data_IF_928818439942
#
_entry.id   IF_928818439942
#
_cell.length_a   1.000
_cell.length_b   1.000
_cell.length_c   1.000
_cell.angle_alpha   90.00
_cell.angle_beta   90.00
_cell.angle_gamma   90.00
#
_symmetry.space_group_name_H-M   'P 1'
#
loop_
_entity.id
_entity.type
_entity.pdbx_description
1 polymer ?
#
# COMPACT_ATOMS: atom_id res chain seq x y z
N UNK A 1 24.00 66.58 4.76
CA UNK A 1 24.15 65.48 3.39
C UNK A 1 23.48 64.81 3.85
N UNK A 2 22.40 64.64 2.46
CA UNK A 2 21.00 63.82 2.75
C UNK A 2 20.87 62.41 2.05
N UNK A 3 20.18 61.72 2.95
CA UNK A 3 19.31 59.99 2.23
C UNK A 3 20.33 59.37 1.45
N UNK A 4 21.61 59.02 1.43
CA UNK A 4 21.64 58.08 0.63
C UNK A 4 21.71 56.57 0.97
N UNK A 5 21.20 56.49 2.05
CA UNK A 5 20.72 55.16 2.81
C UNK A 5 19.26 54.70 2.34
N UNK A 6 18.61 55.51 2.49
CA UNK A 6 17.70 55.78 2.12
C UNK A 6 17.16 55.16 0.59
N UNK A 7 18.08 56.17 -0.61
CA UNK A 7 17.89 55.99 -1.85
C UNK A 7 18.37 54.44 -1.99
N UNK A 8 19.43 54.09 -1.65
CA UNK A 8 19.90 52.27 -1.62
C UNK A 8 19.47 51.67 -1.55
N UNK A 9 18.31 51.69 -0.38
CA UNK A 9 17.17 50.53 0.23
C UNK A 9 15.79 50.95 -0.31
N UNK A 10 15.71 51.83 -1.08
CA UNK A 10 15.03 51.93 -2.26
C UNK A 10 14.79 51.65 -3.81
N UNK A 11 16.25 51.56 -4.11
CA UNK A 11 16.41 50.93 -4.74
C UNK A 11 16.70 49.78 -5.35
N UNK A 12 17.03 49.08 -4.05
CA UNK A 12 17.14 47.50 -3.76
C UNK A 12 15.92 46.99 -3.59
N UNK A 13 14.60 47.59 -3.10
CA UNK A 13 13.19 47.21 -2.51
C UNK A 13 12.78 46.99 -4.32
N UNK A 14 12.78 47.91 -5.15
CA UNK A 14 12.35 48.41 -6.08
C UNK A 14 12.58 47.09 -7.13
N UNK A 15 14.25 46.63 -6.99
CA UNK A 15 14.56 46.25 -7.91
C UNK A 15 14.27 44.30 -7.80
N UNK A 16 14.02 44.09 -6.84
CA UNK A 16 13.47 43.01 -6.32
C UNK A 16 11.97 42.99 -6.69
N UNK A 17 10.98 43.89 -6.40
CA UNK A 17 9.40 43.70 -6.84
C UNK A 17 9.81 43.56 -8.10
N UNK A 18 10.47 44.25 -8.97
CA UNK A 18 10.61 44.30 -10.63
C UNK A 18 11.03 42.54 -11.02
N UNK A 19 12.05 42.04 -10.33
CA UNK A 19 12.41 40.67 -10.47
C UNK A 19 11.33 39.32 -10.03
N UNK A 20 10.82 39.86 -9.16
CA UNK A 20 9.26 39.56 -8.64
C UNK A 20 8.25 39.06 -9.80
N UNK A 21 7.78 40.44 -10.19
CA UNK A 21 6.99 40.48 -11.24
C UNK A 21 7.50 39.80 -12.63
N UNK A 22 8.68 40.07 -12.85
CA UNK A 22 9.23 39.60 -14.06
C UNK A 22 9.10 37.81 -13.76
N UNK A 23 9.09 37.15 -12.83
CA UNK A 23 9.09 36.24 -12.69
C UNK A 23 7.20 35.53 -12.59
N UNK A 24 6.27 36.25 -12.15
CA UNK A 24 4.98 36.24 -12.13
C UNK A 24 4.51 36.48 -13.80
N UNK A 25 4.82 37.29 -14.12
CA UNK A 25 4.74 37.38 -15.76
C UNK A 25 5.03 36.01 -16.96
N UNK A 26 6.32 35.65 -16.45
CA UNK A 26 6.67 34.43 -17.06
C UNK A 26 6.06 33.02 -16.83
N UNK A 27 5.47 33.22 -15.49
CA UNK A 27 4.60 31.85 -15.15
C UNK A 27 3.21 32.01 -15.84
N UNK A 28 2.23 33.44 -15.74
CA UNK A 28 1.39 33.28 -16.08
C UNK A 28 1.30 32.56 -17.85
N UNK A 29 1.10 31.77 -18.00
CA UNK A 29 0.20 31.22 -19.22
C UNK A 29 -0.78 31.86 -19.82
N UNK A 30 -0.73 32.61 -20.70
CA UNK A 30 -1.67 33.69 -20.84
C UNK A 30 -2.48 32.57 -22.35
N UNK A 31 -2.92 31.93 -21.48
CA UNK A 31 -4.11 30.88 -22.89
C UNK A 31 -5.43 31.56 -22.42
N UNK A 32 -5.70 32.79 -22.60
CA UNK A 32 -6.94 33.64 -22.39
C UNK A 32 -7.58 33.27 -23.83
N UNK A 33 -9.03 33.42 -24.10
CA UNK A 33 -9.55 32.72 -24.86
C UNK A 33 -9.21 31.12 -25.84
N UNK A 34 -9.68 30.56 -25.28
CA UNK A 34 -10.30 29.12 -25.84
C UNK A 34 -11.53 29.25 -25.55
N UNK A 35 -11.81 29.57 -27.19
CA UNK A 35 -13.57 29.45 -27.86
C UNK A 35 -14.13 28.44 -27.33
N UNK A 36 -15.24 28.67 -26.93
CA UNK A 36 -16.49 27.67 -25.87
C UNK A 36 -16.87 26.71 -26.98
N UNK A 37 -16.44 25.54 -27.50
CA UNK A 37 -16.82 24.51 -28.37
C UNK A 37 -18.44 24.83 -28.12
N UNK A 38 -19.40 25.14 -29.65
CA UNK A 38 -20.59 25.16 -29.32
C UNK A 38 -20.79 23.60 -29.61
N UNK A 39 -21.62 23.91 -28.23
CA UNK A 39 -22.30 22.15 -27.55
C UNK A 39 -23.73 22.17 -28.31
N UNK A 40 -23.34 21.18 -29.43
CA UNK A 40 -24.49 20.14 -30.60
C UNK A 40 -25.68 20.06 -29.21
N UNK A 41 -26.92 20.52 -29.57
CA UNK A 41 -28.12 20.78 -29.00
C UNK A 41 -28.44 19.08 -29.52
N UNK A 42 -28.32 18.23 -28.31
CA UNK A 42 -29.07 17.23 -28.50
C UNK A 42 -30.47 16.98 -28.39
N UNK A 43 -30.98 17.27 -29.66
CA UNK A 43 -32.68 16.96 -29.43
C UNK A 43 -32.77 15.53 -28.91
N UNK A 44 -33.30 15.75 -27.86
CA UNK A 44 -33.91 14.36 -26.95
C UNK A 44 -35.25 14.08 -27.65
N UNK A 45 -34.84 12.48 -28.14
CA UNK A 45 -36.14 11.95 -28.83
C UNK A 45 -36.29 11.50 -27.17
N UNK A 46 -38.05 12.07 -26.70
CA UNK A 46 -38.47 11.39 -25.85
C UNK A 46 -39.51 10.01 -26.12
N UNK A 47 -39.02 9.06 -26.43
CA UNK A 47 -39.34 7.67 -26.46
C UNK A 47 -39.80 6.96 -25.02
N UNK A 48 -41.46 6.78 -24.74
CA UNK A 48 -41.70 6.06 -23.59
C UNK A 48 -41.45 4.52 -23.64
N UNK A 49 -40.22 4.58 -22.56
CA UNK A 49 -39.34 3.39 -21.72
C UNK A 49 -39.92 2.63 -21.06
N UNK A 50 -40.65 1.95 -21.02
CA UNK A 50 -40.89 0.76 -20.87
C UNK A 50 -40.49 0.79 -18.76
N UNK A 51 -41.35 0.96 -17.93
CA UNK A 51 -40.60 1.23 -16.67
C UNK A 51 -39.73 -0.61 -16.22
N UNK A 52 -40.64 -1.42 -17.00
CA UNK A 52 -39.47 -2.72 -16.75
C UNK A 52 -38.26 -2.72 -17.28
N UNK A 53 -38.14 -2.20 -18.64
CA UNK A 53 -37.03 -2.20 -19.16
C UNK A 53 -35.82 -1.13 -18.37
N UNK A 54 -36.48 -0.45 -17.71
CA UNK A 54 -35.22 0.12 -16.87
C UNK A 54 -34.99 -0.39 -15.61
N UNK A 55 -36.08 -1.30 -14.94
CA UNK A 55 -35.37 -1.93 -13.92
C UNK A 55 -34.76 -3.24 -14.54
N UNK A 56 -34.49 -3.50 -15.10
CA UNK A 56 -33.99 -5.41 -15.60
C UNK A 56 -32.10 -4.20 -16.26
N UNK A 57 -32.97 -2.97 -17.13
CA UNK A 57 -30.62 -2.51 -17.12
C UNK A 57 -30.33 -2.01 -16.03
N UNK A 58 -31.04 -1.69 -14.72
CA UNK A 58 -30.48 -1.13 -13.45
C UNK A 58 -30.17 -2.34 -12.86
N UNK A 59 -30.76 -3.56 -12.69
CA UNK A 59 -30.20 -4.86 -12.31
C UNK A 59 -29.18 -5.36 -12.92
N UNK A 60 -29.32 -5.40 -14.71
CA UNK A 60 -28.19 -5.89 -14.99
C UNK A 60 -26.33 -4.82 -14.98
N UNK A 61 -26.64 -3.72 -14.75
CA UNK A 61 -25.79 -2.79 -14.47
C UNK A 61 -25.45 -3.37 -12.90
N UNK A 62 -26.22 -3.17 -12.10
CA UNK A 62 -25.60 -3.67 -10.56
C UNK A 62 -25.21 -5.07 -10.62
N UNK A 63 -25.31 -6.10 -11.11
CA UNK A 63 -24.44 -7.28 -11.57
C UNK A 63 -23.51 -6.99 -12.31
N UNK A 64 -23.68 -6.47 -13.08
CA UNK A 64 -21.74 -6.25 -14.50
C UNK A 64 -21.16 -5.52 -12.97
N UNK A 65 -21.53 -4.53 -12.15
CA UNK A 65 -20.55 -3.81 -11.17
C UNK A 65 -20.26 -4.78 -10.00
N UNK A 66 -21.36 -5.77 -9.29
CA UNK A 66 -20.40 -7.22 -8.53
C UNK A 66 -19.59 -8.16 -9.03
N UNK A 67 -19.54 -8.36 -10.61
CA UNK A 67 -19.28 -9.06 -11.02
C UNK A 67 -17.61 -8.60 -11.22
N UNK A 68 -17.65 -7.24 -11.59
CA UNK A 68 -16.43 -6.56 -11.79
C UNK A 68 -15.74 -6.67 -9.87
N UNK A 69 -16.68 -6.33 -9.32
CA UNK A 69 -16.23 -5.89 -7.91
C UNK A 69 -15.16 -7.28 -7.36
N UNK A 70 -16.38 -8.36 -8.02
CA UNK A 70 -15.69 -9.59 -7.30
C UNK A 70 -14.14 -10.11 -8.65
N UNK A 71 -14.38 -9.66 -9.45
CA UNK A 71 -13.04 -10.12 -10.41
C UNK A 71 -11.74 -9.19 -9.71
N UNK A 72 -12.43 -8.22 -9.81
CA UNK A 72 -10.86 -6.90 -8.82
C UNK A 72 -10.74 -8.05 -7.54
N UNK A 73 -11.50 -8.58 -6.09
CA UNK A 73 -10.97 -9.22 -5.31
C UNK A 73 -10.56 -10.40 -5.28
N UNK A 74 -10.55 -10.98 -6.34
CA UNK A 74 -10.30 -12.69 -6.76
C UNK A 74 -8.74 -12.20 -7.52
N UNK A 75 -8.71 -10.69 -8.21
CA UNK A 75 -7.19 -10.75 -8.92
C UNK A 75 -6.28 -10.31 -7.49
N UNK A 76 -6.62 -9.61 -7.14
CA UNK A 76 -5.86 -9.18 -5.37
C UNK A 76 -5.39 -10.14 -4.47
N UNK A 77 -6.72 -11.27 -4.25
CA UNK A 77 -6.49 -12.19 -3.35
C UNK A 77 -5.35 -13.16 -4.41
N UNK A 78 -5.31 -13.44 -5.66
CA UNK A 78 -4.87 -14.13 -6.19
C UNK A 78 -2.89 -13.66 -6.36
N UNK A 79 -3.06 -12.44 -6.21
CA UNK A 79 -1.44 -11.85 -5.97
C UNK A 79 -1.33 -11.79 -4.69
N UNK A 80 -2.38 -11.72 -3.68
CA UNK A 80 -1.26 -11.77 -2.41
C UNK A 80 -1.30 -13.14 -2.14
N UNK A 81 -1.76 -14.41 -2.46
CA UNK A 81 -1.40 -16.08 -2.33
C UNK A 81 -0.30 -15.93 -2.79
N UNK A 82 0.22 -15.67 -4.66
CA UNK A 82 1.41 -15.96 -4.75
C UNK A 82 2.66 -15.41 -4.38
N UNK A 83 2.50 -13.78 -3.57
CA UNK A 83 3.43 -13.26 -2.67
C UNK A 83 3.67 -14.05 -1.72
N UNK A 84 2.57 -14.43 -1.18
CA UNK A 84 2.78 -15.53 0.25
C UNK A 84 3.85 -16.96 -0.06
N UNK A 85 3.40 -17.14 -1.29
CA UNK A 85 4.32 -18.66 -1.32
C UNK A 85 5.43 -18.29 -1.82
N UNK A 86 5.68 -17.20 -2.38
CA UNK A 86 7.21 -16.78 -2.82
C UNK A 86 7.75 -16.31 -1.44
N UNK A 87 7.13 -15.99 -0.53
CA UNK A 87 7.67 -15.71 0.83
C UNK A 87 7.95 -16.70 1.34
N UNK A 88 7.08 -17.88 1.10
CA UNK A 88 6.96 -18.81 2.30
C UNK A 88 8.48 -19.67 1.48
N UNK A 89 8.54 -20.04 -0.11
CA UNK A 89 9.44 -20.56 -0.81
C UNK A 89 10.67 -19.71 -0.25
N UNK A 90 11.07 -18.49 -0.18
CA UNK A 90 11.98 -18.04 0.47
C UNK A 90 12.68 -18.06 1.84
N UNK A 91 11.36 -18.22 2.91
CA UNK A 91 11.34 -18.44 4.23
C UNK A 91 11.86 -20.43 4.43
N UNK A 92 11.27 -21.09 3.57
CA UNK A 92 12.01 -22.61 3.21
C UNK A 92 13.50 -22.79 3.61
N UNK A 93 14.30 -22.32 1.64
CA UNK A 93 14.70 -22.03 1.36
C UNK A 93 16.18 -21.34 2.48
N UNK A 94 15.85 -20.32 2.87
CA UNK A 94 16.65 -19.28 4.30
C UNK A 94 16.59 -21.04 5.22
N UNK A 95 15.63 -21.26 5.82
CA UNK A 95 15.62 -22.43 7.36
C UNK A 95 16.49 -23.63 6.72
N UNK A 96 16.43 -23.96 5.37
CA UNK A 96 17.24 -25.22 5.01
C UNK A 96 18.48 -24.78 4.99
N UNK A 97 19.30 -23.90 4.04
CA UNK A 97 20.63 -23.27 3.98
C UNK A 97 21.21 -23.35 6.03
N UNK A 98 20.36 -22.56 6.59
CA UNK A 98 20.49 -22.74 8.02
C UNK A 98 20.91 -24.08 8.48
N UNK A 99 20.04 -25.03 8.21
CA UNK A 99 20.07 -26.41 9.10
C UNK A 99 21.56 -26.87 8.30
N UNK A 100 21.44 -26.59 7.21
CA UNK A 100 22.98 -27.39 6.33
C UNK A 100 23.98 -26.54 6.93
N UNK A 101 24.24 -25.09 7.45
CA UNK A 101 25.26 -24.62 8.29
C UNK A 101 25.87 -25.02 9.06
N UNK A 102 24.67 -25.27 10.20
CA UNK A 102 25.07 -25.70 11.49
C UNK A 102 25.50 -27.02 11.76
N UNK A 103 24.63 -28.10 10.80
CA UNK A 103 24.82 -29.50 10.42
C UNK A 103 26.30 -29.58 10.43
N UNK A 104 26.75 -28.41 9.24
CA UNK A 104 28.23 -28.77 8.67
C UNK A 104 28.95 -28.24 9.85
N UNK A 105 28.61 -27.36 10.67
CA UNK A 105 29.66 -26.79 11.70
C UNK A 105 29.43 -27.95 12.99
N UNK A 106 28.03 -28.77 13.50
CA UNK A 106 28.17 -29.64 14.56
C UNK A 106 29.25 -31.19 14.02
N UNK A 107 29.37 -31.02 12.42
CA UNK A 107 30.20 -32.46 12.49
C UNK A 107 31.50 -32.08 12.44
N UNK A 108 32.09 -30.86 12.09
CA UNK A 108 33.52 -30.48 11.85
C UNK A 108 33.93 -30.40 12.98
N UNK A 109 32.66 -29.84 14.07
CA UNK A 109 33.32 -30.31 15.98
C UNK A 109 33.07 -31.30 16.59
N UNK A 110 32.56 -32.76 16.10
CA UNK A 110 32.33 -33.74 16.10
C UNK A 110 33.81 -34.22 15.81
N UNK A 111 34.28 -34.30 14.44
CA UNK A 111 35.62 -34.90 13.84
C UNK A 111 37.10 -34.33 14.54
N UNK A 112 36.48 -33.27 14.85
CA UNK A 112 38.01 -32.29 15.80
C UNK A 112 38.15 -32.91 17.25
N UNK A 113 36.69 -33.24 17.92
CA UNK A 113 36.92 -34.07 19.05
C UNK A 113 37.28 -35.36 18.88
N UNK A 114 36.79 -36.09 17.83
CA UNK A 114 37.33 -37.49 17.85
C UNK A 114 38.70 -37.90 17.59
N UNK A 115 39.51 -36.75 16.90
CA UNK A 115 41.09 -36.44 16.39
C UNK A 115 41.80 -36.40 17.74
N UNK A 116 41.35 -35.47 18.58
CA UNK A 116 41.49 -34.99 19.70
C UNK A 116 41.74 -36.19 20.74
N UNK A 117 40.76 -36.79 20.81
CA UNK A 117 40.90 -38.06 21.79
C UNK A 117 41.68 -39.10 21.12
N UNK A 118 41.66 -39.49 19.95
CA UNK A 118 42.69 -40.47 19.45
C UNK A 118 43.90 -39.99 19.84
N UNK A 119 44.40 -38.49 19.75
CA UNK A 119 45.68 -38.35 20.09
C UNK A 119 46.03 -38.39 21.53
N UNK A 120 44.90 -38.09 22.08
CA UNK A 120 45.37 -38.20 23.56
C UNK A 120 45.58 -39.92 23.98
N UNK A 121 44.64 -40.43 23.27
CA UNK A 121 44.96 -42.16 23.80
C UNK A 121 46.03 -42.78 23.29
N UNK A 122 46.66 -42.03 22.23
CA UNK A 122 47.87 -42.89 21.30
C UNK A 122 49.16 -42.20 22.45
N UNK A 123 49.18 -40.80 23.10
CA UNK A 123 50.08 -40.39 24.11
C UNK A 123 50.49 -41.24 25.55
N UNK A 124 48.87 -41.80 25.80
CA UNK A 124 48.82 -42.70 27.32
C UNK A 124 49.24 -43.60 26.86
N UNK A 125 48.47 -44.30 25.53
CA UNK A 125 49.49 -45.62 25.44
C UNK A 125 50.70 -45.30 24.73
N UNK A 126 51.72 -44.76 24.55
CA UNK A 126 53.04 -44.67 24.20
C UNK A 126 53.70 -43.94 25.58
N UNK A 127 53.43 -43.57 26.42
CA UNK A 127 53.79 -43.11 27.64
C UNK A 127 53.89 -44.45 28.51
N UNK A 128 52.71 -45.40 28.48
CA UNK A 128 52.30 -46.51 29.13
C UNK A 128 53.84 -47.59 28.44
N UNK A 129 53.93 -47.67 27.08
CA UNK A 129 55.24 -48.81 26.48
C UNK A 129 56.35 -48.11 26.91
N UNK A 130 56.56 -46.76 27.27
CA UNK A 130 58.06 -46.48 27.73
C UNK A 130 58.14 -46.75 29.15
N UNK A 131 57.13 -46.45 29.61
CA UNK A 131 57.41 -46.88 31.26
C UNK A 131 57.51 -49.03 31.48
N UNK A 132 57.02 -49.65 30.08
CA UNK A 132 56.91 -50.57 30.82
C UNK A 132 58.51 -51.59 30.24
N UNK A 133 58.64 -50.37 29.13
CA UNK A 133 60.31 -50.42 28.15
C UNK A 133 61.49 -50.10 29.71
N UNK A 134 60.81 -49.46 30.19
CA UNK A 134 62.33 -49.28 31.40
C UNK A 134 61.98 -50.13 32.56
N UNK A 135 60.60 -51.02 32.14
CA UNK A 135 60.98 -51.83 33.34
C UNK A 135 61.76 -53.47 33.12
N UNK A 136 61.69 -53.12 31.78
CA UNK A 136 62.01 -54.41 31.32
C UNK A 136 64.38 -54.09 30.71
N UNK A 137 64.10 -52.89 30.67
CA UNK A 137 65.78 -52.64 30.65
C UNK A 137 66.37 -52.80 32.53
N UNK A 138 65.32 -52.86 33.45
CA UNK A 138 66.26 -53.26 34.43
C UNK A 138 66.33 -54.40 34.97
N UNK A 139 65.46 -55.12 34.55
CA UNK A 139 65.72 -57.18 34.36
C UNK A 139 67.14 -57.84 33.40
N UNK A 140 67.60 -56.60 32.48
CA UNK A 140 68.80 -57.63 31.17
C UNK A 140 69.54 -56.68 30.82
N UNK A 141 70.74 -56.39 32.59
CA UNK A 141 71.65 -56.25 31.97
C UNK A 141 72.58 -56.87 33.05
N UNK A 142 72.96 -58.00 32.65
CA UNK A 142 74.00 -58.80 32.56
C UNK A 142 74.14 -59.61 31.09
N UNK A 143 75.46 -59.36 31.00
CA UNK A 143 76.19 -60.32 29.14
C UNK A 143 76.17 -59.13 28.02
N UNK A 144 76.65 -58.00 28.35
CA UNK A 144 78.11 -57.79 27.31
C UNK A 144 77.89 -58.97 25.92
N UNK A 145 77.94 -57.80 24.58
CA UNK A 145 79.05 -57.66 23.55
C UNK A 145 78.76 -56.93 22.39
N UNK A 146 79.64 -55.84 22.25
CA UNK A 146 79.94 -55.67 20.83
C UNK A 146 79.11 -55.60 19.71
N UNK A 147 79.25 -53.92 19.39
CA UNK A 147 79.36 -52.97 18.12
C UNK A 147 79.80 -53.74 17.07
N UNK A 148 78.56 -54.03 15.70
CA UNK A 148 78.75 -53.79 14.30
C UNK A 148 76.87 -53.62 13.92
N UNK A 149 76.65 -52.63 14.37
CA UNK A 149 74.91 -52.09 13.85
C UNK A 149 74.54 -50.65 14.14
N UNK A 150 75.70 -49.75 14.00
CA UNK A 150 75.41 -48.20 14.38
C UNK A 150 75.53 -47.69 12.61
N UNK A 151 76.13 -47.99 12.16
CA UNK A 151 76.41 -47.37 10.62
C UNK A 151 74.65 -47.52 9.76
N UNK A 152 74.18 -48.44 9.59
CA UNK A 152 72.71 -48.96 8.69
C UNK A 152 71.59 -48.43 9.48
N UNK A 153 71.58 -48.30 11.04
CA UNK A 153 70.62 -47.78 11.87
C UNK A 153 70.35 -46.00 11.60
N UNK A 154 71.92 -45.38 11.80
CA UNK A 154 71.39 -43.94 11.29
C UNK A 154 71.01 -43.57 9.86
N UNK A 155 71.08 -44.24 9.34
CA UNK A 155 70.79 -44.24 7.76
C UNK A 155 69.42 -44.52 7.20
N UNK A 156 68.86 -46.15 7.56
CA UNK A 156 67.42 -45.76 7.60
C UNK A 156 66.76 -45.08 8.47
N UNK A 157 67.05 -44.54 9.56
CA UNK A 157 66.47 -43.57 10.88
C UNK A 157 66.12 -42.00 9.97
N UNK A 158 67.29 -41.74 9.44
CA UNK A 158 67.09 -40.38 8.48
C UNK A 158 65.94 -40.27 7.40
N UNK A 159 65.79 -41.24 6.80
CA UNK A 159 65.66 -41.49 5.61
C UNK A 159 63.82 -42.02 5.63
N UNK A 160 63.41 -42.54 7.03
CA UNK A 160 62.22 -42.76 7.30
C UNK A 160 61.39 -41.14 8.64
N UNK A 161 62.74 -40.76 8.87
CA UNK A 161 62.26 -38.87 8.63
C UNK A 161 62.15 -37.76 8.20
N UNK A 162 62.66 -37.67 7.33
CA UNK A 162 62.61 -36.90 5.61
C UNK A 162 61.39 -37.50 5.29
N UNK A 163 61.11 -38.81 4.99
CA UNK A 163 59.76 -39.24 4.54
C UNK A 163 58.50 -38.75 5.15
N UNK A 164 58.73 -38.75 6.37
CA UNK A 164 57.47 -38.11 7.58
C UNK A 164 57.47 -36.84 7.38
N UNK A 165 58.20 -36.20 7.41
CA UNK A 165 58.77 -34.81 7.51
C UNK A 165 57.75 -34.38 6.00
N UNK A 166 57.91 -34.85 4.59
CA UNK A 166 56.96 -34.37 4.15
C UNK A 166 55.28 -34.76 3.36
N UNK A 167 55.26 -36.12 3.77
CA UNK A 167 54.36 -36.81 4.20
C UNK A 167 53.36 -35.64 5.50
N UNK A 168 53.84 -34.97 6.26
CA UNK A 168 53.52 -34.37 6.68
C UNK A 168 53.30 -33.17 6.60
N UNK A 169 54.14 -32.32 5.85
CA UNK A 169 53.87 -31.11 5.32
C UNK A 169 53.03 -31.04 4.22
N UNK A 170 52.76 -31.74 3.24
CA UNK A 170 51.63 -32.31 2.41
C UNK A 170 50.46 -32.62 3.48
N UNK A 171 49.96 -33.18 4.19
CA UNK A 171 49.06 -33.22 5.13
C UNK A 171 48.44 -31.96 5.87
N UNK A 172 49.79 -31.48 6.32
CA UNK A 172 49.28 -29.72 6.37
C UNK A 172 48.48 -28.78 5.28
N UNK A 173 49.49 -29.00 4.56
CA UNK A 173 48.85 -28.21 3.25
C UNK A 173 47.38 -28.55 2.98
N UNK A 174 47.45 -29.64 2.61
CA UNK A 174 45.97 -30.14 2.10
C UNK A 174 44.70 -29.95 3.06
N UNK A 175 45.07 -29.86 4.68
CA UNK A 175 44.23 -29.56 5.89
C UNK A 175 44.25 -28.07 5.75
N UNK A 176 45.30 -27.14 5.63
CA UNK A 176 44.78 -25.76 5.15
C UNK A 176 44.12 -25.48 3.98
N UNK A 177 44.06 -26.13 2.82
CA UNK A 177 43.30 -25.77 1.77
C UNK A 177 42.05 -26.65 1.87
N UNK A 178 41.90 -27.05 2.60
CA UNK A 178 40.27 -27.69 2.69
C UNK A 178 39.79 -26.96 4.22
N UNK A 179 40.11 -26.42 4.93
CA UNK A 179 40.22 -25.24 5.45
C UNK A 179 39.48 -23.74 4.65
N UNK A 180 40.14 -23.39 3.75
CA UNK A 180 40.00 -22.58 3.23
C UNK A 180 38.69 -22.19 2.25
N UNK A 181 38.41 -23.51 1.76
CA UNK A 181 37.36 -24.19 0.79
C UNK A 181 35.96 -24.19 1.83
N UNK A 182 36.41 -24.77 3.01
CA UNK A 182 35.05 -24.95 4.10
C UNK A 182 34.78 -23.28 4.39
N UNK A 183 35.34 -22.23 4.47
CA UNK A 183 35.27 -20.71 5.19
C UNK A 183 35.19 -20.02 4.37
N UNK A 184 35.20 -20.28 2.64
CA UNK A 184 34.83 -19.58 1.54
C UNK A 184 33.28 -20.03 1.26
N UNK A 185 32.71 -21.28 1.37
CA UNK A 185 31.53 -21.78 1.32
C UNK A 185 30.41 -21.37 2.29
N UNK A 186 30.89 -21.25 3.62
CA UNK A 186 30.66 -21.01 4.90
C UNK A 186 29.99 -19.01 4.53
N UNK A 187 30.98 -18.30 4.35
CA UNK A 187 30.82 -17.28 4.00
C UNK A 187 29.82 -17.16 2.34
N UNK A 188 29.82 -17.53 1.65
CA UNK A 188 29.01 -17.80 0.67
C UNK A 188 27.25 -17.94 1.00
N UNK A 189 27.63 -19.03 1.72
CA UNK A 189 26.31 -19.20 2.26
C UNK A 189 25.38 -18.09 3.10
N UNK A 190 26.30 -17.19 3.75
CA UNK A 190 26.11 -16.25 4.76
C UNK A 190 25.34 -15.38 4.09
N UNK A 191 26.32 -15.03 3.40
CA UNK A 191 25.88 -13.80 1.69
C UNK A 191 24.88 -13.83 1.53
N UNK A 192 24.52 -15.44 0.87
CA UNK A 192 23.09 -15.79 0.43
C UNK A 192 21.86 -15.32 1.28
N UNK A 193 21.87 -16.24 2.60
CA UNK A 193 21.19 -15.81 3.46
C UNK A 193 20.51 -14.66 4.08
N UNK A 194 21.73 -13.30 4.13
CA UNK A 194 21.55 -11.99 4.26
C UNK A 194 21.14 -11.24 3.14
N UNK A 195 21.17 -11.36 1.75
CA UNK A 195 20.67 -11.02 0.42
C UNK A 195 18.97 -11.74 0.61
N UNK A 196 18.79 -13.07 0.93
CA UNK A 196 17.29 -13.59 0.50
C UNK A 196 16.43 -12.83 2.07
N UNK A 197 16.95 -12.78 3.74
CA UNK A 197 16.44 -11.73 4.72
C UNK A 197 16.44 -10.43 3.96
N UNK A 198 16.91 -9.80 3.24
CA UNK A 198 16.98 -8.48 3.00
C UNK A 198 15.69 -8.16 1.88
N UNK A 199 15.54 -9.13 0.89
CA UNK A 199 14.79 -8.95 -0.25
C UNK A 199 13.27 -9.56 0.45
N UNK A 200 13.59 -10.26 1.75
CA UNK A 200 12.36 -10.62 2.28
C UNK A 200 11.55 -9.24 3.18
N UNK A 201 12.17 -8.52 3.62
CA UNK A 201 12.27 -7.09 4.44
C UNK A 201 11.69 -6.50 3.33
N UNK A 202 12.28 -6.01 2.54
CA UNK A 202 11.73 -5.24 1.03
C UNK A 202 10.52 -5.21 0.92
N UNK A 203 10.18 -6.79 0.65
CA UNK A 203 8.59 -7.12 0.23
C UNK A 203 7.89 -6.86 1.17
N UNK A 204 8.26 -6.87 2.37
CA UNK A 204 7.05 -6.89 3.68
C UNK A 204 6.89 -5.50 4.04
N UNK A 205 7.66 -4.55 3.58
CA UNK A 205 7.98 -3.35 3.59
C UNK A 205 7.06 -2.24 2.93
N UNK A 206 7.31 -2.98 1.16
CA UNK A 206 5.57 -2.91 0.16
C UNK A 206 4.83 -3.16 0.34
N UNK A 207 4.15 -4.69 1.59
CA UNK A 207 3.30 -4.94 1.69
C UNK A 207 2.68 -4.23 2.15
N UNK A 208 3.22 -3.49 3.46
CA UNK A 208 2.81 -2.60 4.32
C UNK A 208 2.28 -1.27 3.79
N UNK A 209 3.32 -0.39 2.79
CA UNK A 209 2.96 0.43 1.68
C UNK A 209 1.47 0.23 1.28
N UNK A 210 1.53 -0.60 0.42
CA UNK A 210 0.53 -1.00 -0.30
C UNK A 210 -0.91 -1.10 0.48
N UNK A 211 -1.06 -1.57 1.49
CA UNK A 211 -2.31 -1.62 2.53
C UNK A 211 -2.41 -0.27 3.15
N UNK A 212 -1.53 0.08 3.09
CA UNK A 212 -1.94 1.62 4.06
C UNK A 212 -2.27 2.55 2.62
N UNK A 213 -2.14 2.67 1.38
CA UNK A 213 -2.30 3.54 0.34
C UNK A 213 -3.29 2.70 0.48
N UNK A 214 -4.23 1.68 -0.01
CA UNK A 214 -5.37 1.07 0.03
C UNK A 214 -6.64 1.71 1.12
N UNK A 215 -6.06 1.71 2.17
CA UNK A 215 -6.72 2.20 3.56
C UNK A 215 -7.05 3.76 3.04
N UNK A 216 -5.95 4.56 3.09
CA UNK A 216 -6.01 5.72 2.47
C UNK A 216 -7.03 6.16 1.66
N UNK A 217 -6.89 5.19 0.66
CA UNK A 217 -7.81 5.61 -0.98
C UNK A 217 -9.05 5.23 -0.45
N UNK A 218 -9.63 4.05 0.39
CA UNK A 218 -10.85 4.11 0.74
C UNK A 218 -11.45 4.92 2.27
N UNK A 219 -10.63 5.75 2.50
CA UNK A 219 -11.26 6.35 3.64
C UNK A 219 -11.51 7.90 2.83
N UNK A 220 -10.86 8.58 1.55
CA UNK A 220 -10.56 9.36 0.86
C UNK A 220 -11.79 9.14 0.00
N UNK A 221 -12.84 8.59 -0.47
CA UNK A 221 -13.10 7.94 -1.50
C UNK A 221 -14.80 8.09 -0.39
N UNK A 222 -14.68 7.46 0.79
CA UNK A 222 -16.00 7.70 1.85
C UNK A 222 -16.29 8.85 2.39
N UNK A 223 -14.89 9.87 2.63
CA UNK A 223 -15.26 11.34 3.04
C UNK A 223 -15.47 11.76 2.26
N UNK A 224 -14.85 12.18 0.92
CA UNK A 224 -15.49 12.34 -0.52
C UNK A 224 -16.88 12.65 -0.88
N UNK A 225 -17.29 10.98 -1.06
CA UNK A 225 -18.76 11.00 -1.53
C UNK A 225 -19.54 11.46 -0.18
N UNK A 226 -19.08 11.45 0.91
CA UNK A 226 -19.77 12.25 2.65
C UNK A 226 -20.58 13.26 1.98
N UNK A 227 -19.01 14.36 2.09
CA UNK A 227 -19.01 15.84 1.77
C UNK A 227 -19.94 16.01 0.44
N UNK A 228 -19.64 15.19 -0.53
CA UNK A 228 -20.59 15.62 -2.17
C UNK A 228 -22.04 15.19 -1.55
N UNK A 229 -22.53 14.87 -0.91
CA UNK A 229 -23.91 14.03 -0.16
C UNK A 229 -24.46 15.41 0.80
N UNK A 230 -23.62 15.94 1.50
CA UNK A 230 -23.70 16.89 2.29
C UNK A 230 -24.13 18.19 1.22
N UNK A 231 -23.25 18.33 0.63
CA UNK A 231 -23.20 19.45 -0.04
C UNK A 231 -24.87 19.63 -1.02
N UNK A 232 -25.05 18.12 -1.41
CA UNK A 232 -26.21 18.36 -2.32
C UNK A 232 -27.70 18.10 -1.56
N UNK A 233 -27.39 17.87 -0.31
CA UNK A 233 -28.32 18.02 0.77
C UNK A 233 -29.06 19.55 0.78
N UNK A 234 -27.98 20.26 1.24
CA UNK A 234 -27.39 21.81 1.97
C UNK A 234 -28.37 22.76 0.23
N UNK A 235 -27.70 22.14 -1.16
CA UNK A 235 -28.41 22.78 -2.19
C UNK A 235 -29.78 22.62 -2.22
N UNK A 236 -30.18 20.94 -2.20
CA UNK A 236 -31.35 20.73 -2.19
C UNK A 236 -32.53 21.90 -1.19
N UNK A 237 -32.33 21.26 0.06
CA UNK A 237 -32.82 22.56 1.24
C UNK A 237 -33.03 23.79 1.14
N UNK A 238 -31.84 24.37 0.52
CA UNK A 238 -31.78 25.88 -0.08
C UNK A 238 -32.57 26.05 -1.21
N UNK A 239 -33.00 25.00 -2.49
CA UNK A 239 -33.83 25.46 -3.13
C UNK A 239 -35.42 24.89 -3.02
N UNK A 240 -35.38 24.17 -1.79
CA UNK A 240 -37.07 24.12 -1.40
C UNK A 240 -37.50 25.37 -0.96
N UNK A 241 -36.57 25.71 0.00
CA UNK A 241 -36.78 27.33 0.56
C UNK A 241 -37.09 28.26 -0.23
N UNK A 242 -35.95 28.15 -1.45
CA UNK A 242 -36.49 29.50 -2.38
C UNK A 242 -37.65 28.87 -2.52
N UNK A 243 -37.96 27.72 -3.27
CA UNK A 243 -39.64 27.60 -3.99
C UNK A 243 -40.77 27.83 -2.82
N UNK A 244 -40.47 27.17 -1.48
CA UNK A 244 -42.22 28.28 -0.79
C UNK A 244 -41.67 29.50 -0.84
N UNK A 245 -40.95 30.43 -0.56
CA UNK A 245 -40.51 31.67 -0.79
C UNK A 245 -41.07 32.21 -1.79
N UNK A 246 -40.82 31.87 -2.99
CA UNK A 246 -41.66 31.97 -4.35
C UNK A 246 -43.21 31.66 -4.67
N UNK A 247 -43.54 30.58 -4.10
CA UNK A 247 -44.91 30.41 -3.88
C UNK A 247 -45.62 31.55 -3.28
N UNK A 248 -44.75 31.48 -1.70
CA UNK A 248 -45.59 32.41 -0.36
C UNK A 248 -45.56 33.57 -1.11
N UNK A 249 -45.21 34.13 -1.73
CA UNK A 249 -45.15 35.64 -1.93
C UNK A 249 -46.19 35.87 -3.53
N UNK A 250 -46.41 34.62 -4.12
CA UNK A 250 -47.63 34.62 -4.89
C UNK A 250 -48.70 34.60 -4.31
N UNK A 251 -48.81 34.29 -2.65
CA UNK A 251 -49.98 33.24 -2.36
C UNK A 251 -50.99 34.25 -1.38
N UNK A 252 -52.04 34.27 -1.62
CA UNK A 252 -52.97 34.95 -0.81
C UNK A 252 -53.66 34.52 -0.10
N UNK A 253 -53.18 35.21 1.55
CA UNK A 253 -53.39 34.52 2.71
C UNK A 253 -54.54 35.08 2.96
N UNK A 254 -55.70 34.23 3.96
CA UNK A 254 -56.93 34.72 4.51
C UNK A 254 -56.47 34.21 5.78
N UNK A 255 -57.31 35.18 6.96
CA UNK A 255 -57.05 34.46 8.46
C UNK A 255 -57.43 33.32 8.80
N UNK A 256 -58.89 33.07 8.24
CA UNK A 256 -59.07 31.47 7.96
C UNK A 256 -58.60 30.20 7.79
N UNK A 257 -57.20 30.91 7.34
CA UNK A 257 -56.14 29.55 7.13
C UNK A 257 -55.32 29.57 7.98
N UNK A 258 -54.92 30.45 8.83
CA UNK A 258 -54.09 29.95 10.05
C UNK A 258 -54.20 28.67 11.06
N UNK A 259 -52.99 28.09 10.83
CA UNK A 259 -52.38 27.24 11.40
C UNK A 259 -52.72 25.93 10.60
N UNK A 260 -53.34 26.12 9.32
CA UNK A 260 -53.73 24.95 8.74
C UNK A 260 -52.65 24.73 7.59
N UNK A 261 -51.86 23.37 6.78
CA UNK A 261 -51.22 22.80 5.90
C UNK A 261 -51.69 22.68 4.54
N UNK A 262 -50.98 22.70 3.43
CA UNK A 262 -51.66 21.66 2.55
C UNK A 262 -50.20 21.11 1.87
N UNK A 263 -50.17 19.78 1.46
CA UNK A 263 -49.39 19.52 0.29
C UNK A 263 -49.47 19.12 -0.61
N UNK A 264 -48.66 19.55 -1.44
CA UNK A 264 -49.20 19.23 -2.80
C UNK A 264 -47.69 18.60 -3.67
N UNK A 265 -48.20 18.55 -4.90
CA UNK A 265 -46.94 17.30 -5.37
C UNK A 265 -46.87 18.40 -7.13
N UNK A 266 -46.25 18.66 -7.08
CA UNK A 266 -45.46 19.81 -8.28
C UNK A 266 -44.85 19.17 -9.05
N UNK A 267 -44.43 19.07 -10.55
CA UNK A 267 -43.86 18.75 -11.84
C UNK A 267 -43.50 20.19 -12.26
N UNK A 268 -41.97 20.05 -12.46
CA UNK A 268 -41.50 21.29 -13.16
C UNK A 268 -40.63 20.43 -14.16
N UNK A 269 -40.94 21.56 -15.73
CA UNK A 269 -40.21 21.78 -16.83
C UNK A 269 -38.08 21.80 -16.37
N UNK A 270 -37.91 21.41 -17.36
CA UNK A 270 -36.34 21.38 -17.01
C UNK A 270 -35.90 22.98 -16.68
N UNK A 271 -36.43 23.81 -17.18
CA UNK A 271 -35.93 25.14 -17.19
C UNK A 271 -36.88 25.85 -16.04
N UNK A 272 -37.32 25.16 -15.24
CA UNK A 272 -38.28 25.82 -13.84
C UNK A 272 -40.18 26.21 -14.15
N UNK A 273 -40.65 25.99 -15.05
CA UNK A 273 -41.95 25.94 -15.31
C UNK A 273 -42.32 24.56 -15.03
N UNK A 274 -43.71 25.86 -14.05
CA UNK A 274 -45.02 24.71 -13.52
C UNK A 274 -45.54 24.47 -14.71
N UNK A 275 -45.32 22.95 -14.46
CA UNK A 275 -46.42 22.02 -15.45
C UNK A 275 -47.56 21.58 -15.23
N UNK A 276 -47.56 21.01 -13.45
CA UNK A 276 -48.67 20.30 -12.93
C UNK A 276 -48.79 20.57 -11.48
N UNK A 277 -49.61 20.76 -11.24
CA UNK A 277 -49.65 20.51 -9.38
C UNK A 277 -51.04 19.73 -9.45
N UNK A 278 -50.73 18.74 -8.34
CA UNK A 278 -51.55 17.95 -7.63
C UNK A 278 -52.16 18.13 -6.41
N UNK A 279 -53.21 17.87 -5.58
CA UNK A 279 -52.95 18.27 -4.31
C UNK A 279 -53.22 17.04 -3.72
N UNK A 280 -52.10 16.80 -2.58
CA UNK A 280 -51.93 15.32 -2.29
C UNK A 280 -53.15 15.21 -0.69
N UNK A 281 -52.94 16.04 0.25
CA UNK A 281 -53.72 16.31 1.33
C UNK A 281 -53.53 17.74 2.58
N UNK A 282 -54.54 17.91 2.92
CA UNK A 282 -54.54 19.20 3.44
C UNK A 282 -55.92 19.63 3.64
N UNK A 283 -56.39 21.03 4.07
CA UNK A 283 -57.59 21.34 3.86
C UNK A 283 -57.86 22.20 2.77
N UNK A 284 -59.11 21.76 2.49
CA UNK A 284 -59.48 22.37 1.17
C UNK A 284 -59.23 23.69 0.51
N UNK A 285 -59.66 24.57 1.06
CA UNK A 285 -59.17 26.26 1.14
C UNK A 285 -58.01 26.23 1.08
N UNK A 286 -57.05 25.98 2.01
CA UNK A 286 -55.88 26.27 2.12
C UNK A 286 -55.05 25.51 0.70
N UNK A 287 -55.46 24.78 0.00
CA UNK A 287 -54.70 23.35 -0.45
C UNK A 287 -55.49 24.12 -2.22
N UNK A 288 -57.19 24.91 -2.69
CA UNK A 288 -57.23 25.88 -3.33
C UNK A 288 -56.11 27.27 -3.64
N UNK A 289 -56.55 27.39 -2.68
CA UNK A 289 -55.73 29.14 -2.67
C UNK A 289 -53.70 28.42 -2.61
N UNK A 290 -53.38 27.69 -2.06
CA UNK A 290 -51.42 26.98 -2.73
C UNK A 290 -51.47 26.78 -4.00
N UNK A 291 -52.46 26.54 -4.64
CA UNK A 291 -52.56 25.70 -5.99
C UNK A 291 -52.59 26.89 -6.75
N UNK A 292 -53.20 27.86 -6.56
CA UNK A 292 -53.16 29.07 -7.30
C UNK A 292 -51.99 29.34 -7.26
N UNK A 293 -51.64 29.95 -6.30
CA UNK A 293 -50.51 30.32 -5.83
C UNK A 293 -49.02 29.95 -6.68
N UNK A 294 -49.13 28.67 -6.56
CA UNK A 294 -48.13 27.72 -7.28
C UNK A 294 -48.35 27.63 -9.19
N UNK A 295 -49.24 28.06 -9.50
CA UNK A 295 -49.36 28.03 -10.96
C UNK A 295 -49.31 29.48 -11.58
N UNK A 296 -49.34 30.76 -10.28
CA UNK A 296 -49.31 32.03 -10.45
C UNK A 296 -47.70 32.28 -10.53
N UNK A 297 -46.75 31.86 -9.79
CA UNK A 297 -45.46 31.71 -9.58
C UNK A 297 -44.88 31.61 -11.17
N UNK A 298 -45.61 30.97 -12.05
CA UNK A 298 -45.37 30.60 -13.69
C UNK A 298 -43.94 29.81 -13.42
N UNK A 299 -42.62 30.38 -13.25
CA UNK A 299 -41.66 29.40 -13.19
C UNK A 299 -40.78 29.67 -11.59
N UNK A 300 -40.00 28.48 -11.16
CA UNK A 300 -39.76 27.99 -9.87
C UNK A 300 -38.09 27.71 -10.07
N UNK A 301 -37.49 28.42 -9.13
CA UNK A 301 -35.85 28.19 -9.34
C UNK A 301 -35.60 26.64 -8.81
N UNK A 302 -34.83 26.76 -10.28
CA UNK A 302 -34.01 25.17 -10.46
C UNK A 302 -32.58 25.30 -10.08
N UNK A 303 -31.46 24.08 -9.15
CA UNK A 303 -30.39 24.01 -9.03
C UNK A 303 -29.90 23.91 -10.86
N UNK A 304 -28.92 24.46 -10.71
CA UNK A 304 -27.76 24.33 -12.40
C UNK A 304 -27.41 22.70 -12.41
N UNK A 305 -26.79 22.22 -10.84
CA UNK A 305 -26.65 20.76 -10.84
C UNK A 305 -27.62 19.40 -11.33
N UNK A 306 -27.46 18.93 -12.54
CA UNK A 306 -28.28 18.26 -13.25
C UNK A 306 -28.81 16.75 -11.88
N UNK A 307 -27.66 16.42 -11.46
CA UNK A 307 -28.33 15.20 -10.33
C UNK A 307 -29.32 15.64 -9.41
N UNK A 308 -29.59 17.77 -8.97
CA UNK A 308 -30.10 17.55 -8.40
C UNK A 308 -31.33 17.97 -8.76
N UNK A 309 -31.29 19.15 -9.97
CA UNK A 309 -32.67 19.25 -10.68
C UNK A 309 -33.46 17.89 -10.97
N UNK A 310 -33.18 17.13 -11.31
CA UNK A 310 -33.92 15.91 -11.56
C UNK A 310 -34.86 15.77 -10.24
N UNK A 311 -34.26 15.71 -9.06
CA UNK A 311 -35.57 15.22 -8.23
C UNK A 311 -36.17 16.54 -7.92
N UNK A 312 -36.25 17.98 -8.27
CA UNK A 312 -37.06 18.78 -8.64
C UNK A 312 -38.08 18.76 -10.09
N UNK A 313 -37.98 18.07 -10.80
CA UNK A 313 -38.93 17.65 -11.52
C UNK A 313 -40.23 17.37 -11.58
N UNK A 314 -40.38 16.21 -10.13
CA UNK A 314 -41.54 15.79 -9.52
C UNK A 314 -41.01 15.51 -8.07
N UNK A 315 -41.95 16.69 -7.49
CA UNK A 315 -41.60 16.61 -5.71
C UNK A 315 -42.99 16.99 -4.95
N UNK A 316 -42.82 16.89 -4.05
CA UNK A 316 -43.65 17.01 -3.10
C UNK A 316 -43.49 18.28 -2.20
N UNK A 317 -44.21 18.84 -1.91
CA UNK A 317 -43.94 20.15 -0.59
C UNK A 317 -45.24 20.64 -0.10
N UNK A 318 -44.96 20.78 1.30
CA UNK A 318 -45.96 21.30 2.36
C UNK A 318 -45.62 22.57 2.55
N UNK A 319 -46.92 23.26 2.39
CA UNK A 319 -46.86 24.70 2.03
C UNK A 319 -48.21 24.94 3.29
N UNK A 320 -47.66 26.24 4.38
CA UNK A 320 -48.05 26.51 5.39
C UNK A 320 -48.31 28.16 5.31
N UNK A 321 -49.49 28.64 5.86
CA UNK A 321 -49.83 30.50 5.13
C UNK A 321 -48.96 30.58 6.78
N UNK A 322 -47.95 31.52 6.79
CA UNK A 322 -47.28 32.68 8.06
C UNK A 322 -47.68 33.84 7.75
N UNK A 323 -48.69 33.77 9.02
CA UNK A 323 -49.22 34.97 9.12
C UNK A 323 -48.78 35.70 10.07
#
# INVERSE_FOLDING_TARGET
MKNNFNSIAFISALALHLIVLGVLVMGADMSLFKEKPKVPKVMIHATVINQKALTDLAHRKAEKVRVEKHRKQQIVAEELRKKREKEQKVAKKIAQEKRKVEEAKREKKRVLDKKMAQEKAKRVAEVKRVADAKRVAEVKRVAEVKRVAEVKRVAEVKRVEDEKRVAQEKRSAKLKEQKRIAKLKETQRLAKIKKIQKEARDIKERLRQAELDKAMEAEFVDAFSEAQNTQKLTETEKYKSLIKDKISRNWQIEPSMKGKRCRLNISLAPDGLVINVKVLSGDAKVCQSAQRATLKARTLPIPKDASIASQFRKFSITLAPEL
#
